data_IF_711402928918
#
_entry.id   IF_711402928918
#
_cell.length_a   1.000
_cell.length_b   1.000
_cell.length_c   1.000
_cell.angle_alpha   90.00
_cell.angle_beta   90.00
_cell.angle_gamma   90.00
#
_symmetry.space_group_name_H-M   'P 1'
#
loop_
_entity.id
_entity.type
_entity.pdbx_description
1 polymer ?
#
# COMPACT_ATOMS: atom_id res chain seq x y z
N UNK A 1 -24.46 -26.90 -7.69
CA UNK A 1 -23.96 -25.48 -8.08
C UNK A 1 -23.08 -25.36 -7.13
N UNK A 2 -21.31 -25.82 -7.75
CA UNK A 2 -19.92 -25.22 -7.18
C UNK A 2 -19.39 -24.02 -8.08
N UNK A 3 -19.61 -22.91 -7.86
CA UNK A 3 -18.93 -21.50 -7.94
C UNK A 3 -17.44 -21.94 -7.62
N UNK A 4 -16.69 -22.64 -8.06
CA UNK A 4 -15.33 -22.50 -7.77
C UNK A 4 -14.78 -21.11 -9.10
N UNK A 5 -15.47 -19.96 -8.28
CA UNK A 5 -14.75 -19.00 -9.53
C UNK A 5 -13.10 -18.63 -7.91
N UNK A 6 -12.43 -19.68 -7.88
CA UNK A 6 -11.25 -19.08 -7.43
C UNK A 6 -10.16 -19.51 -8.46
N UNK A 7 -10.29 -18.58 -9.65
CA UNK A 7 -9.56 -18.24 -10.75
C UNK A 7 -8.78 -16.64 -10.45
N UNK A 8 -8.01 -16.77 -9.62
CA UNK A 8 -6.81 -16.32 -9.73
C UNK A 8 -6.65 -14.87 -10.06
N UNK A 9 -6.45 -13.67 -9.60
CA UNK A 9 -6.48 -12.83 -9.81
C UNK A 9 -5.51 -11.85 -9.42
N UNK A 10 -4.20 -12.88 -8.45
CA UNK A 10 -3.35 -12.00 -7.87
C UNK A 10 -2.22 -11.72 -8.84
N UNK A 11 -1.73 -11.93 -9.57
CA UNK A 11 -1.20 -11.42 -10.83
C UNK A 11 -1.39 -9.93 -10.84
N UNK A 12 -2.51 -9.69 -11.59
CA UNK A 12 -3.20 -8.03 -11.70
C UNK A 12 -3.24 -7.41 -10.51
N UNK A 13 -4.03 -8.11 -9.49
CA UNK A 13 -4.17 -7.68 -8.41
C UNK A 13 -2.74 -6.93 -6.90
N UNK A 14 -2.18 -7.74 -7.78
CA UNK A 14 -0.65 -7.34 -6.66
C UNK A 14 0.47 -6.32 -7.40
N UNK A 15 -0.13 -5.84 -8.51
CA UNK A 15 0.48 -5.17 -9.70
C UNK A 15 -0.15 -3.79 -8.95
N UNK A 16 -1.10 -3.29 -8.42
CA UNK A 16 -1.63 -2.18 -7.96
C UNK A 16 -0.71 -1.69 -6.87
N UNK A 17 0.15 -2.50 -6.02
CA UNK A 17 0.87 -2.65 -4.75
C UNK A 17 2.27 -2.23 -5.58
N UNK A 18 2.78 -2.85 -6.34
CA UNK A 18 3.89 -2.22 -6.69
C UNK A 18 3.90 -1.08 -7.54
N UNK A 19 2.94 -0.54 -7.67
CA UNK A 19 2.38 0.58 -8.31
C UNK A 19 2.23 1.62 -7.55
N UNK A 20 1.62 1.63 -6.29
CA UNK A 20 1.18 2.12 -5.35
C UNK A 20 2.54 2.41 -4.81
N UNK A 21 4.13 1.41 -4.35
CA UNK A 21 4.73 1.46 -3.51
C UNK A 21 5.61 2.54 -4.40
N UNK A 22 6.10 2.34 -5.96
CA UNK A 22 6.89 2.92 -6.85
C UNK A 22 6.47 4.78 -7.32
N UNK A 23 5.44 4.68 -7.13
CA UNK A 23 4.57 6.21 -7.10
C UNK A 23 4.65 6.73 -5.00
N UNK A 24 4.71 6.11 -4.01
CA UNK A 24 5.01 6.49 -2.97
C UNK A 24 6.63 6.54 -2.77
N UNK A 25 7.14 6.04 -3.08
CA UNK A 25 8.78 6.32 -3.08
C UNK A 25 8.97 7.26 -4.05
N UNK A 26 8.70 7.22 -5.09
CA UNK A 26 8.74 8.83 -6.22
C UNK A 26 8.16 10.26 -5.23
N UNK A 27 7.18 10.15 -4.78
CA UNK A 27 6.87 11.38 -3.69
C UNK A 27 7.34 11.39 -2.40
N UNK A 28 7.86 11.03 -1.65
CA UNK A 28 8.47 11.02 -0.38
C UNK A 28 10.75 10.24 -0.53
N UNK A 29 10.65 10.66 -2.02
CA UNK A 29 11.99 10.21 -2.55
C UNK A 29 12.82 9.68 -1.59
N UNK A 30 12.15 8.37 -1.19
CA UNK A 30 12.66 6.97 -0.58
C UNK A 30 12.95 6.36 -1.59
N UNK A 31 14.18 5.31 -1.35
CA UNK A 31 14.57 4.28 -2.46
C UNK A 31 13.15 2.61 -1.58
N UNK A 32 13.25 2.12 -2.54
CA UNK A 32 12.22 1.21 -2.61
C UNK A 32 12.63 -0.15 -1.28
N UNK A 33 14.25 -0.11 -1.71
CA UNK A 33 15.42 -0.96 -0.38
C UNK A 33 15.36 -0.18 1.20
N UNK A 34 15.28 1.20 0.99
CA UNK A 34 15.41 2.18 2.85
C UNK A 34 14.35 1.03 3.46
N UNK A 35 14.53 1.65 4.27
CA UNK A 35 13.88 1.13 5.91
C UNK A 35 12.45 1.29 5.57
N UNK A 36 12.28 2.43 5.14
CA UNK A 36 10.60 3.09 4.89
C UNK A 36 10.51 2.68 3.86
N UNK A 37 10.86 2.42 2.96
CA UNK A 37 10.59 1.94 1.41
C UNK A 37 10.21 0.53 2.16
N UNK A 38 10.52 -0.21 2.31
CA UNK A 38 10.11 -1.47 3.32
C UNK A 38 9.31 -1.27 3.92
N UNK A 39 8.81 -0.67 5.07
CA UNK A 39 7.47 -0.25 5.75
C UNK A 39 6.70 0.11 4.95
N UNK A 40 6.53 0.94 4.25
CA UNK A 40 5.71 1.56 3.13
C UNK A 40 4.76 0.01 1.93
N UNK A 41 6.18 -0.58 1.77
CA UNK A 41 5.81 -1.95 0.74
C UNK A 41 4.95 -3.28 1.78
N UNK A 42 4.99 -3.28 3.17
CA UNK A 42 4.44 -3.99 4.12
C UNK A 42 2.87 -3.60 4.33
N UNK A 43 3.12 -2.30 4.74
CA UNK A 43 1.81 -1.40 4.83
C UNK A 43 1.08 -1.16 3.73
N UNK A 44 1.29 -0.91 2.50
CA UNK A 44 0.28 -1.56 0.98
C UNK A 44 -0.35 -2.80 1.12
N UNK A 45 0.85 -3.44 1.28
CA UNK A 45 0.20 -5.20 1.17
C UNK A 45 -0.76 -5.41 1.95
N UNK A 46 -0.36 -4.94 3.41
CA UNK A 46 -1.38 -5.35 4.22
C UNK A 46 -2.81 -4.98 4.25
N UNK A 47 -2.86 -3.28 3.39
CA UNK A 47 -3.95 -2.65 2.81
C UNK A 47 -4.34 -3.17 1.99
N UNK A 48 -3.83 -3.98 1.23
CA UNK A 48 -4.70 -4.62 -0.30
C UNK A 48 -4.94 -5.42 0.17
N UNK A 49 -4.43 -6.41 1.47
CA UNK A 49 -5.46 -7.39 1.90
C UNK A 49 -6.67 -7.41 2.84
N UNK A 50 -6.71 -6.36 2.95
CA UNK A 50 -8.10 -5.28 3.72
C UNK A 50 -8.88 -5.20 2.69
N UNK A 51 -8.75 -4.92 1.67
CA UNK A 51 -9.49 -5.03 0.59
C UNK A 51 -9.50 -3.43 -0.27
N UNK A 52 -8.09 -2.46 -0.17
CA UNK A 52 -7.84 -1.86 -0.72
C UNK A 52 -7.36 -2.08 -2.06
N UNK A 53 -8.20 -2.40 -3.20
CA UNK A 53 -7.61 -2.74 -4.06
C UNK A 53 -7.81 -1.67 -5.39
N UNK A 54 -7.22 -0.56 -5.35
CA UNK A 54 -6.99 0.53 -6.17
C UNK A 54 -5.46 1.10 -5.60
N UNK A 55 -4.43 1.74 -6.49
CA UNK A 55 -3.55 2.49 -6.13
C UNK A 55 -3.78 3.70 -5.74
N UNK A 56 -4.79 4.37 -5.92
CA UNK A 56 -5.14 5.52 -5.09
C UNK A 56 -5.79 5.64 -3.94
N UNK A 57 -6.42 4.11 -3.54
CA UNK A 57 -6.79 3.78 -2.43
C UNK A 57 -5.92 3.71 -1.26
N UNK A 58 -4.73 2.76 -1.99
CA UNK A 58 -3.72 2.52 -0.92
C UNK A 58 -3.13 4.04 -1.03
N UNK A 59 -2.52 4.54 -1.92
CA UNK A 59 -1.92 5.62 -1.88
C UNK A 59 -2.75 7.09 -0.32
N UNK A 60 -3.77 6.55 -0.61
CA UNK A 60 -4.59 8.05 0.69
C UNK A 60 -4.24 6.78 1.82
N UNK A 61 -5.13 5.67 1.86
CA UNK A 61 -4.29 5.02 3.06
C UNK A 61 -3.56 5.03 4.14
N UNK A 62 -2.18 4.69 3.27
CA UNK A 62 -1.17 5.16 3.41
C UNK A 62 -1.05 6.06 4.31
N UNK A 63 -1.57 7.49 3.75
CA UNK A 63 -0.72 8.90 4.17
C UNK A 63 -1.90 8.63 5.06
N UNK A 64 -2.62 8.45 5.37
CA UNK A 64 -3.68 8.64 6.82
C UNK A 64 -3.05 7.99 7.74
N UNK A 65 -2.41 6.52 7.59
CA UNK A 65 -2.14 5.85 8.80
C UNK A 65 -0.71 7.15 9.30
N UNK A 66 0.67 7.46 8.16
CA UNK A 66 1.31 8.43 8.93
C UNK A 66 1.43 9.79 9.11
N UNK A 67 0.15 10.25 9.09
CA UNK A 67 -0.42 11.43 9.20
C UNK A 67 -0.98 11.04 10.80
N UNK A 68 -1.72 9.50 11.16
CA UNK A 68 -1.86 9.13 12.57
C UNK A 68 -0.86 8.79 13.39
N UNK A 69 0.23 8.20 13.40
CA UNK A 69 1.29 8.40 13.25
C UNK A 69 2.15 9.25 13.99
N UNK A 70 2.23 10.65 13.78
CA UNK A 70 2.22 11.55 14.45
C UNK A 70 2.03 12.12 15.45
N UNK A 71 2.16 12.10 16.42
CA UNK A 71 1.59 12.39 17.92
C UNK A 71 1.82 14.03 17.75
N UNK A 72 0.53 14.73 18.16
CA UNK A 72 0.82 16.08 18.51
C UNK A 72 2.35 16.24 18.68
N UNK A 73 2.79 17.37 18.09
CA UNK A 73 3.76 17.79 18.45
C UNK A 73 3.43 19.69 18.89
N UNK A 74 2.55 19.03 20.06
CA UNK A 74 2.36 20.36 20.80
C UNK A 74 3.17 21.26 21.25
N UNK A 75 4.17 22.47 20.64
CA UNK A 75 4.71 23.38 21.53
C UNK A 75 4.13 24.69 20.58
#
# INVERSE_FOLDING_TARGET
MTRISHHIFFTDDVHVVFEALSEWCFLHKKAPNSLEGCQAASTLFDLFQDGYGTKDALLAAIERIRASAKPNMSQ
#
